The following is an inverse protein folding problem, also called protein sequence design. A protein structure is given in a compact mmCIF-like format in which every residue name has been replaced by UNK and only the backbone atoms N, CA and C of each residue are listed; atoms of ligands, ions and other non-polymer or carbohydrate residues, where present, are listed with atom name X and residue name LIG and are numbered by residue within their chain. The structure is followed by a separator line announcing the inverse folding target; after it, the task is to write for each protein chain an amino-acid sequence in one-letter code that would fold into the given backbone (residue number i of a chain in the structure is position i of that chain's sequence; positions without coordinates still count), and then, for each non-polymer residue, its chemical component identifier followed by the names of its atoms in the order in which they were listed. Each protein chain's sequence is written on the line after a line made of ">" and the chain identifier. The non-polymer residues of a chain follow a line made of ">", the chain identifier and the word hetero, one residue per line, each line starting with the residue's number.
data_IF_317552434945
#
_entry.id   IF_317552434945
#
_cell.length_a   1.000
_cell.length_b   1.000
_cell.length_c   1.000
_cell.angle_alpha   90.00
_cell.angle_beta   90.00
_cell.angle_gamma   90.00
#
_symmetry.space_group_name_H-M   'P 1'
#
loop_
_entity.id
_entity.type
_entity.pdbx_description
1 polymer ?
#
# COMPACT_ATOMS: atom_id res chain seq x y z
N UNK A 1 6.93 -5.55 -15.81
CA UNK A 1 5.22 -6.43 -16.05
C UNK A 1 4.72 -5.55 -16.95
N UNK A 2 4.66 -4.25 -16.89
CA UNK A 2 4.23 -3.56 -17.98
C UNK A 2 5.08 -3.63 -19.00
N UNK A 3 6.32 -3.33 -18.74
CA UNK A 3 7.31 -2.80 -20.32
C UNK A 3 7.98 -4.20 -20.49
N UNK A 4 7.26 -5.18 -20.13
CA UNK A 4 7.30 -6.66 -20.69
C UNK A 4 6.03 -6.67 -21.48
N UNK A 5 5.03 -6.37 -20.97
CA UNK A 5 3.78 -6.92 -22.03
C UNK A 5 3.71 -5.44 -23.17
N UNK A 6 4.25 -4.47 -23.10
CA UNK A 6 4.34 -4.11 -24.09
C UNK A 6 5.90 -4.06 -25.22
N UNK A 7 6.68 -4.76 -25.36
CA UNK A 7 7.58 -5.48 -26.05
C UNK A 7 6.60 -7.18 -26.05
N UNK A 8 5.63 -7.40 -25.99
CA UNK A 8 4.84 -8.49 -26.44
C UNK A 8 3.52 -7.93 -27.79
N UNK A 9 3.82 -6.75 -27.52
CA UNK A 9 2.52 -6.15 -28.41
C UNK A 9 1.42 -6.04 -27.87
N UNK A 10 1.14 -6.34 -26.86
CA UNK A 10 -0.21 -5.73 -25.95
C UNK A 10 -0.26 -4.33 -25.16
N UNK A 11 -0.42 -3.34 -26.17
CA UNK A 11 0.02 -2.29 -25.26
C UNK A 11 -1.58 -1.54 -24.87
N UNK A 12 -2.04 -1.92 -24.70
CA UNK A 12 -3.32 -1.83 -23.74
C UNK A 12 -2.89 -1.94 -22.24
N UNK A 13 -2.78 -3.50 -21.88
CA UNK A 13 -2.07 -3.97 -20.75
C UNK A 13 -1.01 -3.38 -20.23
N UNK A 14 -0.06 -3.65 -21.12
CA UNK A 14 1.21 -3.16 -20.78
C UNK A 14 1.45 -2.00 -20.06
N UNK A 15 0.58 -0.93 -20.47
CA UNK A 15 0.41 0.65 -20.21
C UNK A 15 -0.37 0.56 -18.83
N UNK A 16 -1.14 0.02 -19.20
CA UNK A 16 -2.16 -0.22 -17.53
C UNK A 16 -1.29 -0.75 -16.36
N UNK A 17 -0.24 -2.05 -17.02
CA UNK A 17 0.29 -2.59 -15.62
C UNK A 17 1.58 -1.49 -15.36
N UNK A 18 1.92 -1.01 -16.50
CA UNK A 18 3.09 0.04 -16.30
C UNK A 18 2.69 0.85 -15.64
N UNK A 19 1.81 1.90 -15.63
CA UNK A 19 1.23 2.82 -14.57
C UNK A 19 0.83 2.30 -13.12
N UNK A 20 0.30 1.08 -12.83
CA UNK A 20 -0.01 0.58 -11.56
C UNK A 20 1.83 0.00 -10.96
N UNK A 21 2.75 0.01 -12.01
CA UNK A 21 3.95 -0.26 -11.31
C UNK A 21 4.56 1.04 -10.78
N UNK A 22 4.29 2.23 -11.84
CA UNK A 22 4.58 3.40 -11.58
C UNK A 22 4.44 3.85 -10.02
N UNK A 23 2.84 3.50 -9.93
CA UNK A 23 2.19 4.43 -9.15
C UNK A 23 2.55 3.40 -7.54
N UNK A 24 2.42 2.06 -7.87
CA UNK A 24 3.65 1.03 -6.46
C UNK A 24 4.80 1.51 -6.09
N UNK A 25 6.01 2.16 -7.08
CA UNK A 25 6.91 2.50 -6.69
C UNK A 25 6.87 3.93 -5.96
N UNK A 26 5.78 4.78 -6.59
CA UNK A 26 5.65 6.30 -5.65
C UNK A 26 5.06 6.27 -4.68
N UNK A 27 4.70 5.25 -4.56
CA UNK A 27 3.63 4.77 -2.78
C UNK A 27 4.69 3.72 -1.82
N UNK A 28 5.45 3.38 -2.64
CA UNK A 28 6.71 2.62 -1.63
C UNK A 28 6.79 3.34 -0.23
N UNK A 29 6.87 4.44 0.06
CA UNK A 29 7.39 5.38 1.71
C UNK A 29 6.19 5.04 2.34
N UNK A 30 4.62 4.73 1.80
CA UNK A 30 3.37 5.06 2.53
C UNK A 30 3.75 3.74 2.73
N UNK A 31 3.49 2.69 2.02
CA UNK A 31 3.49 1.19 2.18
C UNK A 31 4.14 0.79 3.83
N UNK A 32 5.10 1.38 3.57
CA UNK A 32 6.52 0.96 4.22
C UNK A 32 6.12 1.80 5.89
N UNK A 33 5.47 2.90 5.76
CA UNK A 33 4.39 3.28 6.98
C UNK A 33 3.70 3.02 7.63
N UNK A 34 2.50 2.76 6.80
CA UNK A 34 1.49 1.91 6.81
C UNK A 34 1.15 0.68 7.55
N UNK A 35 2.10 -0.24 7.01
CA UNK A 35 2.73 -1.42 7.84
C UNK A 35 2.91 -1.74 9.00
N UNK A 36 4.42 -0.47 8.82
CA UNK A 36 4.93 -0.27 10.38
C UNK A 36 4.12 0.17 11.57
N UNK A 37 2.44 0.91 11.18
CA UNK A 37 1.82 1.68 11.88
C UNK A 37 0.70 0.36 12.37
N UNK A 38 0.78 -0.84 11.45
CA UNK A 38 -0.17 -1.68 11.26
C UNK A 38 0.60 -2.80 12.22
N UNK A 39 2.05 -2.63 12.53
CA UNK A 39 2.53 -3.55 13.55
C UNK A 39 2.39 -3.15 14.41
N UNK A 40 3.28 -1.70 15.18
CA UNK A 40 2.90 -1.08 15.77
C UNK A 40 1.41 -0.40 16.86
N UNK A 41 1.09 -0.74 16.07
CA UNK A 41 -0.72 -1.09 16.70
C UNK A 41 -0.72 0.53 17.37
N UNK A 42 -0.46 1.37 17.01
CA UNK A 42 -0.16 2.75 17.38
C UNK A 42 -0.29 2.84 18.99
N UNK A 43 0.94 2.33 19.32
CA UNK A 43 2.15 2.65 20.93
C UNK A 43 1.78 3.86 21.49
N UNK A 44 1.30 5.13 20.76
CA UNK A 44 1.13 6.02 21.73
C UNK A 44 -0.42 6.42 22.03
N UNK A 45 -0.60 5.69 23.28
CA UNK A 45 -1.36 5.91 23.88
C UNK A 45 -2.18 7.16 24.36
N UNK A 46 -2.92 7.31 23.97
CA UNK A 46 -3.89 8.91 24.87
C UNK A 46 -3.05 8.85 26.15
N UNK A 47 -2.35 9.84 26.24
CA UNK A 47 -1.79 10.80 27.87
C UNK A 47 -2.66 11.83 28.08
N UNK A 48 -3.25 11.54 29.67
CA UNK A 48 -3.58 12.79 30.32
C UNK A 48 -2.72 13.31 30.99
N UNK A 49 -2.44 14.66 31.08
CA UNK A 49 -1.64 15.22 31.96
C UNK A 49 -2.78 16.19 32.23
N UNK A 50 -3.59 15.83 33.95
CA UNK A 50 -4.19 16.92 34.38
C UNK A 50 -5.32 17.07 33.47
N UNK A 51 -5.18 18.69 32.93
CA UNK A 51 -6.72 18.61 32.76
C UNK A 51 -6.38 18.73 30.81
N UNK A 52 -5.25 18.81 30.62
CA UNK A 52 -4.86 18.75 28.81
C UNK A 52 -5.13 17.29 28.47
N UNK A 53 -5.87 16.85 27.40
CA UNK A 53 -5.41 15.98 26.69
C UNK A 53 -4.55 15.96 25.30
N UNK A 54 -3.93 15.04 25.87
CA UNK A 54 -2.73 14.85 24.63
C UNK A 54 -3.47 13.68 24.26
N UNK A 55 -3.75 14.26 22.33
CA UNK A 55 -4.44 13.18 21.76
C UNK A 55 -3.40 11.81 21.35
N UNK A 56 -3.10 10.83 21.68
CA UNK A 56 -2.37 9.78 21.22
C UNK A 56 -2.68 9.68 19.65
N UNK A 57 -1.80 8.89 19.10
CA UNK A 57 -1.91 8.00 18.00
C UNK A 57 -3.76 7.59 17.66
N UNK A 58 -4.31 8.44 16.47
CA UNK A 58 -5.42 7.58 16.18
C UNK A 58 -5.77 5.69 15.73
N UNK A 59 -5.42 5.16 17.21
CA UNK A 59 -5.40 3.90 16.43
C UNK A 59 -6.50 2.54 15.53
N UNK A 60 -7.84 3.18 15.39
CA UNK A 60 -8.27 3.20 14.39
C UNK A 60 -7.98 3.60 12.96
N UNK A 61 -7.41 5.13 12.97
CA UNK A 61 -6.79 5.64 11.79
C UNK A 61 -5.69 4.94 10.94
N UNK A 62 -4.74 4.43 12.32
CA UNK A 62 -3.79 3.69 11.75
C UNK A 62 -4.28 2.09 10.85
N UNK A 63 -5.05 1.39 11.71
CA UNK A 63 -5.42 0.04 11.25
C UNK A 63 -5.83 0.35 10.06
N UNK A 64 -7.00 1.70 9.45
CA UNK A 64 -7.68 1.49 8.35
C UNK A 64 -6.78 1.67 7.50
N UNK A 65 -6.11 2.58 7.35
CA UNK A 65 -4.84 2.80 6.54
C UNK A 65 -3.72 1.73 6.43
N UNK A 66 -3.21 1.16 7.58
CA UNK A 66 -2.95 -0.73 6.93
C UNK A 66 -3.78 -1.12 6.62
N UNK A 67 -4.87 -1.16 6.83
CA UNK A 67 -5.52 -2.48 6.21
C UNK A 67 -5.73 -2.11 4.43
N UNK A 68 -5.72 -0.79 4.00
CA UNK A 68 -6.54 -0.46 2.80
C UNK A 68 -4.67 -0.77 2.21
N UNK A 69 -3.84 -0.13 2.43
CA UNK A 69 -2.27 -0.46 1.50
C UNK A 69 -2.55 -1.86 1.46
N UNK A 70 -2.33 -2.84 3.07
CA UNK A 70 -2.38 -4.77 2.97
C UNK A 70 -2.97 -4.69 1.60
N UNK A 71 -4.41 -4.24 1.74
CA UNK A 71 -5.21 -4.53 0.29
C UNK A 71 -4.71 -4.26 -1.05
N UNK A 72 -4.10 -3.22 -1.21
CA UNK A 72 -3.19 -2.75 -2.44
C UNK A 72 -2.50 -3.64 -2.82
N UNK A 73 -1.67 -3.97 -1.70
CA UNK A 73 -0.39 -4.92 -1.75
C UNK A 73 -1.03 -6.25 -2.31
N UNK A 74 -2.08 -6.87 -1.76
CA UNK A 74 -3.05 -8.16 -2.25
C UNK A 74 -3.19 -7.93 -4.05
N UNK A 75 -3.87 -6.32 -3.98
CA UNK A 75 -4.34 -6.41 -5.68
C UNK A 75 -3.09 -6.88 -6.45
N UNK A 76 -1.98 -5.91 -6.20
CA UNK A 76 -0.77 -5.78 -6.75
C UNK A 76 0.19 -7.19 -7.18
N UNK A 77 0.18 -7.85 -6.02
CA UNK A 77 0.64 -9.40 -6.61
C UNK A 77 -0.02 -10.54 -7.12
N UNK A 78 -1.40 -10.15 -7.06
CA UNK A 78 -2.54 -11.11 -7.63
C UNK A 78 -2.45 -10.46 -9.34
N UNK A 79 -2.44 -9.11 -9.53
CA UNK A 79 -1.69 -8.93 -10.91
C UNK A 79 -0.91 -8.93 -11.75
N UNK A 80 0.05 -9.40 -10.64
CA UNK A 80 1.85 -9.85 -10.74
C UNK A 80 1.75 -11.77 -10.72
N UNK A 81 1.05 -12.02 -10.31
CA UNK A 81 0.58 -13.62 -11.12
C UNK A 81 0.13 -13.96 -12.08
N UNK A 82 -1.17 -13.05 -12.05
CA UNK A 82 -1.26 -13.17 -13.63
C UNK A 82 -1.28 -12.52 -14.72
N UNK A 83 0.27 -11.39 -14.36
CA UNK A 83 0.97 -11.30 -15.59
C UNK A 83 1.99 -11.95 -15.90
N UNK A 84 2.36 -12.66 -15.16
CA UNK A 84 3.49 -13.78 -15.20
C UNK A 84 2.74 -15.01 -15.77
N UNK A 85 2.02 -15.71 -15.29
CA UNK A 85 0.69 -16.66 -16.29
C UNK A 85 0.45 -15.81 -17.44
N UNK A 86 -0.07 -15.06 -17.92
CA UNK A 86 -0.26 -14.83 -19.08
C UNK A 86 0.51 -14.97 -20.22
N UNK A 87 -0.02 -16.26 -21.22
CA UNK A 87 0.96 -16.66 -22.13
C UNK A 87 2.05 -15.36 -22.84
#
# INVERSE_FOLDING_TARGET
>A
MGSAQIKRGDQIKGVFLLVIQLLFIFYIPQFIHSINGLITLGEVTQQRNGFEVIQGDNSIHLLVEGVVMASFLVMFITLYVFNVKDP
#
